data_IF_898578187802
#
_entry.id   IF_898578187802
#
_cell.length_a   1.000
_cell.length_b   1.000
_cell.length_c   1.000
_cell.angle_alpha   90.00
_cell.angle_beta   90.00
_cell.angle_gamma   90.00
#
_symmetry.space_group_name_H-M   'P 1'
#
loop_
_entity.id
_entity.type
_entity.pdbx_description
1 polymer ?
#
# COMPACT_ATOMS: atom_id res chain seq x y z
N UNK A 1 -14.09 -14.85 -6.64
CA UNK A 1 -14.57 -14.33 -5.30
C UNK A 1 -14.10 -12.65 -6.03
N UNK A 2 -14.78 -11.59 -5.92
CA UNK A 2 -14.75 -10.16 -6.24
C UNK A 2 -13.52 -9.65 -5.15
N UNK A 3 -12.58 -9.15 -5.61
CA UNK A 3 -11.55 -8.73 -4.67
C UNK A 3 -12.28 -7.32 -4.14
N UNK A 4 -11.87 -7.08 -2.86
CA UNK A 4 -12.51 -5.91 -1.88
C UNK A 4 -11.23 -5.38 -1.61
N UNK A 5 -11.14 -4.00 -2.24
CA UNK A 5 -10.20 -2.89 -1.96
C UNK A 5 -10.46 -2.08 -1.00
N UNK A 6 -10.13 -1.46 -0.05
CA UNK A 6 -10.07 -0.74 0.97
C UNK A 6 -9.46 0.38 0.40
N UNK A 7 -9.97 1.67 0.04
CA UNK A 7 -9.51 2.91 -0.17
C UNK A 7 -9.97 3.97 1.30
N UNK A 8 -8.08 4.45 2.16
CA UNK A 8 -8.04 5.38 3.09
C UNK A 8 -7.30 6.23 2.62
N UNK A 9 -8.43 7.78 3.05
CA UNK A 9 -7.89 9.01 2.56
C UNK A 9 -8.27 9.45 3.96
N UNK A 10 -7.29 10.15 4.32
CA UNK A 10 -7.85 11.40 6.12
C UNK A 10 -8.35 12.42 5.58
N UNK A 11 -9.22 12.83 5.07
CA UNK A 11 -10.01 13.59 4.24
C UNK A 11 -11.13 13.51 3.05
N UNK A 12 -11.78 12.38 3.19
CA UNK A 12 -12.50 12.08 1.54
C UNK A 12 -13.60 13.57 1.25
N UNK A 13 -13.75 14.64 2.77
CA UNK A 13 -14.24 15.72 2.34
C UNK A 13 -13.25 16.53 0.92
N UNK A 14 -12.34 16.28 0.68
CA UNK A 14 -11.16 17.20 0.06
C UNK A 14 -11.31 16.17 -1.29
N UNK A 15 -11.38 14.89 -1.23
CA UNK A 15 -10.71 14.20 -2.15
C UNK A 15 -12.03 13.62 -3.69
N UNK A 16 -12.58 14.33 -4.30
CA UNK A 16 -13.61 14.04 -5.18
C UNK A 16 -12.34 12.81 -6.02
N UNK A 17 -11.89 12.52 -6.20
CA UNK A 17 -10.89 11.49 -7.20
C UNK A 17 -11.28 10.31 -6.95
N UNK A 18 -10.98 9.91 -5.24
CA UNK A 18 -10.69 8.98 -4.81
C UNK A 18 -12.22 8.44 -4.90
N UNK A 19 -12.87 9.00 -4.47
CA UNK A 19 -14.98 8.78 -4.53
C UNK A 19 -15.19 8.52 -5.86
N UNK A 20 -14.85 8.95 -6.90
CA UNK A 20 -15.02 8.43 -8.37
C UNK A 20 -14.05 7.42 -8.61
N UNK A 21 -12.67 6.89 -7.88
CA UNK A 21 -12.27 6.29 -8.42
C UNK A 21 -12.50 4.14 -7.97
N UNK A 22 -13.23 4.80 -6.79
CA UNK A 22 -13.82 3.76 -6.43
C UNK A 22 -15.04 3.12 -6.77
N UNK A 23 -16.09 3.76 -7.24
CA UNK A 23 -17.11 4.09 -8.10
C UNK A 23 -17.19 3.15 -9.05
N UNK A 24 -15.95 3.67 -9.92
CA UNK A 24 -15.44 3.06 -11.07
C UNK A 24 -15.27 1.86 -11.39
N UNK A 25 -14.03 1.67 -10.14
CA UNK A 25 -13.73 0.63 -10.07
C UNK A 25 -14.64 -0.36 -9.90
N UNK A 26 -15.51 -0.37 -8.50
CA UNK A 26 -16.70 -1.24 -8.66
C UNK A 26 -17.78 -1.19 -9.43
N UNK A 27 -18.11 -0.41 -10.33
CA UNK A 27 -19.03 -0.46 -11.61
C UNK A 27 -17.95 -0.96 -12.66
N UNK A 28 -17.14 -1.16 -12.99
CA UNK A 28 -16.16 -1.76 -13.66
C UNK A 28 -16.14 -3.38 -13.48
N UNK A 29 -16.68 -3.92 -12.60
CA UNK A 29 -16.91 -5.23 -12.46
C UNK A 29 -15.38 -5.56 -11.66
N UNK A 30 -14.37 -4.69 -11.37
CA UNK A 30 -12.85 -5.38 -11.07
C UNK A 30 -13.18 -5.60 -9.62
N UNK A 31 -14.12 -5.14 -8.76
CA UNK A 31 -14.02 -5.68 -7.42
C UNK A 31 -15.31 -5.10 -6.78
N UNK A 32 -14.85 -4.97 -4.87
CA UNK A 32 -15.62 -4.23 -4.16
C UNK A 32 -14.46 -3.33 -3.54
N UNK A 33 -15.29 -1.77 -3.82
CA UNK A 33 -14.57 -0.87 -3.09
C UNK A 33 -15.48 -0.85 -1.64
N UNK A 34 -14.54 -0.60 -0.22
CA UNK A 34 -14.43 0.19 0.88
C UNK A 34 -14.28 1.21 1.29
N UNK A 35 -14.64 1.87 1.28
CA UNK A 35 -14.02 3.38 1.66
C UNK A 35 -14.31 3.54 2.84
N UNK A 36 -13.15 4.35 3.65
CA UNK A 36 -13.15 4.51 5.37
C UNK A 36 -13.18 5.71 5.33
N UNK A 37 -14.42 6.37 6.20
CA UNK A 37 -14.54 7.27 6.24
C UNK A 37 -15.77 7.93 7.19
N UNK A 38 -16.42 8.97 7.29
CA UNK A 38 -17.63 8.80 8.17
C UNK A 38 -18.82 8.52 6.85
N UNK A 39 -19.89 8.18 7.23
CA UNK A 39 -20.99 7.97 6.36
C UNK A 39 -22.01 9.06 5.70
N UNK A 40 -21.48 9.93 6.83
CA UNK A 40 -22.30 11.47 6.12
C UNK A 40 -21.39 12.38 5.57
N UNK A 41 -20.31 12.20 5.86
CA UNK A 41 -19.38 12.69 4.74
C UNK A 41 -19.00 12.47 3.55
N UNK A 42 -18.90 10.86 3.17
CA UNK A 42 -18.81 10.18 2.38
C UNK A 42 -19.98 10.48 1.52
N UNK A 43 -21.53 10.22 1.72
CA UNK A 43 -22.90 10.55 0.76
C UNK A 43 -22.63 11.83 0.51
N UNK A 44 -22.74 12.59 1.21
CA UNK A 44 -22.68 14.24 0.97
C UNK A 44 -21.89 14.69 -0.29
N UNK A 45 -20.61 14.52 -0.43
CA UNK A 45 -19.40 14.41 -1.17
C UNK A 45 -20.08 13.61 -2.66
N UNK A 46 -20.85 12.67 -1.86
CA UNK A 46 -21.13 11.68 -3.55
C UNK A 46 -22.34 12.45 -4.33
N UNK A 47 -23.27 13.06 -3.95
CA UNK A 47 -23.96 13.92 -3.82
C UNK A 47 -23.42 15.44 -4.77
N UNK A 48 -22.48 15.55 -4.22
CA UNK A 48 -21.73 16.99 -4.41
C UNK A 48 -21.19 16.68 -5.99
N UNK A 49 -21.08 15.35 -6.25
CA UNK A 49 -20.57 15.00 -7.10
C UNK A 49 -21.18 14.16 -8.83
N UNK A 50 -22.29 14.17 -8.38
CA UNK A 50 -23.48 14.02 -8.99
C UNK A 50 -23.57 11.97 -9.10
N UNK A 51 -22.72 11.38 -7.91
CA UNK A 51 -23.08 10.01 -7.95
C UNK A 51 -23.76 9.37 -6.75
N UNK A 52 -24.93 10.08 -6.79
CA UNK A 52 -25.79 10.09 -6.07
C UNK A 52 -26.50 8.42 -5.59
N UNK A 53 -26.33 7.85 -6.22
CA UNK A 53 -26.92 6.69 -6.97
C UNK A 53 -25.53 5.96 -6.77
N UNK A 54 -24.85 5.88 -6.09
CA UNK A 54 -23.37 5.08 -6.08
C UNK A 54 -23.23 4.89 -4.59
N UNK A 55 -24.08 5.77 -3.54
CA UNK A 55 -24.52 5.78 -2.38
C UNK A 55 -24.69 4.55 -1.52
N UNK A 56 -26.00 3.53 -2.38
CA UNK A 56 -25.91 2.12 -1.80
C UNK A 56 -24.89 1.14 -2.85
N UNK A 57 -24.21 1.65 -3.36
CA UNK A 57 -22.96 0.48 -4.20
C UNK A 57 -22.12 0.72 -3.41
N UNK A 58 -21.49 1.68 -2.81
CA UNK A 58 -19.94 1.75 -2.14
C UNK A 58 -20.58 1.23 0.05
N UNK A 59 -19.74 0.41 0.02
CA UNK A 59 -19.83 0.01 1.61
C UNK A 59 -18.26 1.04 2.19
N UNK A 60 -19.13 1.98 3.17
CA UNK A 60 -18.34 2.79 3.85
C UNK A 60 -18.27 2.51 5.44
N UNK A 61 -16.84 2.16 5.66
CA UNK A 61 -16.45 1.90 6.75
C UNK A 61 -16.16 3.30 8.26
N UNK A 62 -16.81 3.51 9.35
CA UNK A 62 -16.03 4.49 10.04
C UNK A 62 -15.66 3.84 10.57
N UNK A 63 -14.33 3.85 11.46
CA UNK A 63 -13.03 3.64 12.08
C UNK A 63 -13.81 3.88 13.83
N UNK A 64 -14.75 4.71 13.65
CA UNK A 64 -14.73 5.02 15.09
C UNK A 64 -15.99 4.16 15.97
N UNK A 65 -16.96 3.69 15.06
CA UNK A 65 -18.40 2.99 14.52
C UNK A 65 -17.89 1.24 14.52
N UNK A 66 -17.07 1.26 14.04
CA UNK A 66 -17.17 -0.47 13.53
C UNK A 66 -17.18 -1.03 15.27
N UNK A 67 -17.95 -2.13 14.90
CA UNK A 67 -17.94 -3.77 15.84
C UNK A 67 -16.09 -4.22 15.85
N UNK A 68 -15.61 -3.76 15.15
CA UNK A 68 -13.73 -4.57 15.18
C UNK A 68 -13.28 -3.87 15.55
N UNK A 69 -13.75 -2.31 16.85
CA UNK A 69 -12.18 -1.87 17.04
C UNK A 69 -11.63 -2.36 17.91
N UNK A 70 -12.64 -3.08 18.98
CA UNK A 70 -11.60 -3.69 19.94
C UNK A 70 -10.90 -4.87 19.86
N UNK A 71 -11.40 -5.84 18.85
CA UNK A 71 -10.29 -6.40 18.34
C UNK A 71 -8.69 -5.82 17.93
N UNK A 72 -9.29 -4.65 16.98
CA UNK A 72 -7.97 -4.38 15.98
C UNK A 72 -7.42 -3.61 17.41
N UNK A 73 -7.70 -2.70 18.05
CA UNK A 73 -7.10 -2.54 19.32
C UNK A 73 -6.01 -3.20 20.04
N UNK A 74 -6.94 -4.40 20.67
CA UNK A 74 -5.69 -5.42 20.85
C UNK A 74 -4.59 -5.99 20.41
N UNK A 75 -4.87 -6.25 19.23
CA UNK A 75 -4.14 -6.79 18.19
C UNK A 75 -2.68 -5.70 18.14
N UNK A 76 -3.61 -4.31 17.88
CA UNK A 76 -2.39 -3.33 17.54
C UNK A 76 -1.56 -2.90 18.75
N UNK A 77 -2.02 -3.06 19.99
CA UNK A 77 -1.47 -3.07 21.44
C UNK A 77 -0.46 -4.10 21.56
N UNK A 78 -0.89 -5.16 21.03
CA UNK A 78 0.36 -6.58 21.14
C UNK A 78 1.44 -5.96 20.79
N UNK A 79 1.03 -5.37 19.35
CA UNK A 79 2.58 -5.16 18.58
C UNK A 79 3.31 -3.84 18.83
N UNK A 80 2.17 -2.87 19.66
CA UNK A 80 3.32 -1.64 19.62
C UNK A 80 3.43 -1.52 21.41
N UNK A 81 2.75 -2.14 22.55
CA UNK A 81 3.42 -2.02 24.14
C UNK A 81 5.16 -1.96 23.85
N UNK A 82 5.73 -2.91 23.50
CA UNK A 82 7.25 -2.97 23.16
C UNK A 82 8.18 -1.63 22.37
N UNK A 83 6.89 -1.26 21.80
CA UNK A 83 7.75 0.52 21.11
C UNK A 83 7.03 1.86 22.39
N UNK A 84 6.80 1.66 23.24
CA UNK A 84 6.48 2.49 24.40
C UNK A 84 4.82 3.61 24.10
N UNK A 85 4.04 2.72 23.49
CA UNK A 85 2.75 2.69 22.80
C UNK A 85 1.94 2.65 24.10
N UNK A 86 0.81 3.68 24.47
CA UNK A 86 -0.13 3.02 25.60
C UNK A 86 -1.51 2.70 25.30
N UNK A 87 -2.20 1.72 25.90
CA UNK A 87 -3.70 1.95 25.38
C UNK A 87 -4.39 3.10 24.85
N UNK A 88 -4.34 4.46 25.52
CA UNK A 88 -4.95 5.29 24.99
C UNK A 88 -4.45 5.73 23.44
N UNK A 89 -2.73 5.83 23.78
CA UNK A 89 -2.25 6.18 22.03
C UNK A 89 -3.11 4.91 21.10
N UNK A 90 -2.94 3.88 21.66
CA UNK A 90 -3.15 2.74 20.76
C UNK A 90 -4.97 2.90 20.48
N UNK A 91 -5.58 3.20 21.15
CA UNK A 91 -7.16 3.78 20.51
C UNK A 91 -7.38 4.56 19.59
N UNK A 92 -6.19 6.07 19.92
CA UNK A 92 -6.45 6.74 18.65
C UNK A 92 -5.79 6.74 17.68
N UNK A 93 -4.75 6.11 18.10
CA UNK A 93 -4.15 5.55 16.51
C UNK A 93 -5.54 4.59 15.28
N UNK A 94 -6.07 3.40 16.23
CA UNK A 94 -6.75 2.30 15.80
C UNK A 94 -8.03 3.55 15.54
N UNK A 95 -8.81 4.39 16.00
CA UNK A 95 -10.33 5.08 15.54
C UNK A 95 -9.92 6.37 14.98
N UNK A 96 -9.00 6.78 14.93
CA UNK A 96 -8.80 8.36 14.21
C UNK A 96 -7.30 8.56 12.72
N UNK A 97 -6.62 7.07 12.77
CA UNK A 97 -5.43 7.34 11.76
C UNK A 97 -5.77 6.24 10.73
N UNK A 98 -6.41 6.51 9.12
CA UNK A 98 -7.06 6.25 8.73
C UNK A 98 -6.51 5.15 7.94
N UNK A 99 -4.86 5.26 7.71
CA UNK A 99 -4.50 4.90 7.05
C UNK A 99 -4.11 3.15 7.72
N UNK A 100 -3.93 3.13 9.43
CA UNK A 100 -3.34 2.63 10.26
C UNK A 100 -4.99 1.62 10.44
N UNK A 101 -6.14 2.02 10.43
CA UNK A 101 -7.49 1.37 10.48
C UNK A 101 -7.69 0.12 9.14
N UNK A 102 -7.02 1.06 7.96
CA UNK A 102 -7.30 0.98 7.07
C UNK A 102 -5.92 -0.67 6.65
N UNK A 103 -5.49 -0.76 6.78
CA UNK A 103 -4.04 -1.76 7.71
C UNK A 103 -4.97 -2.44 8.11
N UNK A 104 -5.62 -2.28 9.27
CA UNK A 104 -6.14 -3.46 10.23
C UNK A 104 -6.88 -4.22 10.24
N UNK A 105 -7.94 -3.41 8.80
CA UNK A 105 -9.11 -4.16 8.34
C UNK A 105 -7.96 -4.71 7.15
N UNK A 106 -7.27 -5.08 6.27
CA UNK A 106 -6.76 -6.16 5.73
C UNK A 106 -5.72 -7.15 6.55
N UNK A 107 -5.48 -6.71 7.78
CA UNK A 107 -4.59 -8.00 8.47
C UNK A 107 -5.71 -8.55 8.99
N UNK A 108 -7.18 -8.40 9.38
CA UNK A 108 -8.66 -9.21 9.66
C UNK A 108 -8.93 -9.97 8.66
N UNK A 109 -8.36 -9.45 7.07
CA UNK A 109 -9.39 -10.48 6.57
C UNK A 109 -10.42 -9.53 5.72
N UNK A 110 -10.90 -8.47 6.13
CA UNK A 110 -11.74 -7.81 5.95
C UNK A 110 -11.79 -6.42 4.54
N UNK A 111 -10.42 -7.23 3.85
CA UNK A 111 -9.89 -6.24 2.45
C UNK A 111 -8.80 -7.21 1.94
N UNK A 112 -9.16 -7.23 0.30
CA UNK A 112 -7.37 -8.14 -0.40
C UNK A 112 -6.48 -7.01 -0.75
N UNK A 113 -6.52 -6.11 -0.63
CA UNK A 113 -5.72 -4.64 -0.75
C UNK A 113 -6.17 -3.55 -0.48
N UNK A 114 -4.97 -2.87 -0.27
CA UNK A 114 -5.18 -1.48 -0.10
C UNK A 114 -4.88 -0.35 -0.59
N UNK A 115 -5.88 0.36 -1.03
CA UNK A 115 -5.50 2.02 -1.79
C UNK A 115 -5.07 3.15 -0.91
N UNK A 116 -4.27 3.61 -0.86
CA UNK A 116 -3.69 4.84 0.21
C UNK A 116 -2.62 5.87 -0.17
N UNK A 117 -2.66 7.24 0.42
CA UNK A 117 -1.58 7.82 0.50
C UNK A 117 -1.56 9.48 -0.70
N UNK A 118 -2.77 9.59 -1.26
CA UNK A 118 -2.83 10.19 -2.38
C UNK A 118 -2.51 12.02 -1.84
N UNK A 119 -2.75 12.24 -0.34
CA UNK A 119 -2.47 13.39 0.41
C UNK A 119 -0.79 13.49 1.15
N UNK A 120 -0.72 12.47 1.19
CA UNK A 120 0.50 12.34 2.97
C UNK A 120 1.54 11.62 1.96
N UNK A 121 3.03 12.29 2.51
CA UNK A 121 4.38 11.54 1.92
C UNK A 121 4.28 10.24 2.25
N UNK A 122 4.92 9.03 1.08
CA UNK A 122 5.07 8.10 1.48
C UNK A 122 5.71 7.49 2.50
N UNK A 123 6.95 7.77 3.01
CA UNK A 123 7.23 7.52 4.15
C UNK A 123 6.11 7.63 5.52
N UNK A 124 5.34 8.72 5.46
CA UNK A 124 4.39 8.76 6.25
C UNK A 124 3.51 7.76 6.31
N UNK A 125 3.21 7.76 5.51
CA UNK A 125 2.29 6.29 4.89
C UNK A 125 2.91 4.91 5.27
N UNK A 126 3.45 4.50 4.61
CA UNK A 126 4.63 3.43 4.98
C UNK A 126 4.51 3.56 6.63
N UNK A 127 5.05 4.42 7.05
CA UNK A 127 5.49 4.43 8.32
C UNK A 127 4.12 3.88 9.34
N UNK A 128 2.80 4.05 9.15
CA UNK A 128 1.42 3.47 9.59
C UNK A 128 1.52 2.47 9.37
N UNK A 129 1.69 2.12 8.08
CA UNK A 129 1.54 0.99 7.88
C UNK A 129 2.32 -0.43 8.49
N UNK A 130 3.58 0.22 9.05
CA UNK A 130 4.47 -0.25 9.59
C UNK A 130 4.12 -0.43 10.90
N UNK A 131 2.72 0.21 11.49
CA UNK A 131 2.46 0.02 12.98
C UNK A 131 1.20 -1.60 13.02
N UNK A 132 0.97 -1.92 11.22
CA UNK A 132 0.08 -3.09 11.46
C UNK A 132 0.92 -4.38 10.71
N UNK A 133 1.78 -4.17 9.98
CA UNK A 133 2.27 -5.48 9.45
C UNK A 133 4.06 -5.10 9.86
N UNK A 134 4.69 -5.91 9.35
CA UNK A 134 6.43 -6.12 9.82
C UNK A 134 6.48 -6.35 8.11
N UNK A 135 7.79 -5.62 7.79
CA UNK A 135 8.21 -6.18 6.65
C UNK A 135 8.80 -7.70 6.12
N UNK A 136 8.55 -8.49 5.68
CA UNK A 136 8.62 -9.66 5.37
C UNK A 136 10.49 -9.98 5.75
N UNK A 137 10.48 -10.90 6.76
CA UNK A 137 11.71 -11.30 7.62
C UNK A 137 12.69 -11.76 6.40
N UNK A 138 12.40 -12.22 5.51
CA UNK A 138 13.49 -12.54 4.01
C UNK A 138 13.63 -11.67 3.36
N UNK A 139 12.37 -10.83 3.20
CA UNK A 139 12.82 -9.71 1.47
C UNK A 139 12.70 -8.91 2.06
N UNK A 140 12.30 -7.96 2.98
CA UNK A 140 12.28 -6.80 3.76
C UNK A 140 10.95 -6.11 2.49
N UNK A 141 11.00 -4.94 2.64
CA UNK A 141 9.78 -4.01 2.13
C UNK A 141 10.53 -3.28 0.33
N UNK A 142 9.79 -3.68 -0.34
CA UNK A 142 9.99 -3.32 -1.96
C UNK A 142 9.01 -2.68 -2.52
N UNK A 143 9.62 -1.57 -3.14
CA UNK A 143 8.70 -0.50 -4.04
C UNK A 143 8.22 -0.62 -5.21
N UNK A 144 7.40 -0.97 -5.97
CA UNK A 144 7.39 -1.62 -7.22
C UNK A 144 6.51 -0.61 -8.21
N UNK A 145 6.76 -0.49 -8.97
CA UNK A 145 6.19 0.87 -10.11
C UNK A 145 6.40 -0.18 -11.63
N UNK A 146 5.05 -0.21 -11.73
CA UNK A 146 5.00 -0.98 -13.51
C UNK A 146 4.52 0.24 -14.49
N UNK A 147 5.13 0.07 -15.23
CA UNK A 147 5.13 0.63 -16.36
C UNK A 147 4.58 0.59 -17.75
N UNK A 148 3.41 0.29 -18.19
CA UNK A 148 2.57 0.08 -19.24
C UNK A 148 2.55 1.28 -19.95
N UNK A 149 3.16 0.29 -21.42
CA UNK A 149 3.40 1.51 -22.75
C UNK A 149 3.27 0.31 -24.25
N UNK A 150 2.47 0.64 -24.86
CA UNK A 150 2.34 -0.11 -25.82
C UNK A 150 2.43 -1.44 -25.68
N UNK A 151 1.45 -2.07 -24.62
CA UNK A 151 1.25 -3.57 -24.82
C UNK A 151 2.45 -4.24 -23.89
N UNK A 152 3.46 -3.67 -23.31
CA UNK A 152 4.51 -3.94 -22.76
C UNK A 152 4.17 -3.25 -21.62
N UNK A 153 4.82 -4.60 -20.54
CA UNK A 153 4.37 -4.01 -18.67
C UNK A 153 6.35 -4.32 -18.33
N UNK A 154 6.36 -3.30 -17.98
CA UNK A 154 7.67 -3.23 -17.24
C UNK A 154 7.81 -2.79 -15.83
N UNK A 155 8.35 -3.41 -14.67
CA UNK A 155 8.36 -3.15 -13.34
C UNK A 155 9.64 -2.93 -13.37
N UNK A 156 9.53 -1.54 -12.31
CA UNK A 156 10.85 -0.70 -12.10
C UNK A 156 11.02 -0.96 -10.49
N UNK A 157 12.15 -1.38 -9.88
CA UNK A 157 12.52 -1.62 -8.60
C UNK A 157 13.51 -0.99 -7.80
N UNK A 158 13.84 -0.96 -6.29
CA UNK A 158 12.71 -0.16 -5.76
C UNK A 158 12.73 1.32 -6.19
N UNK A 159 11.57 2.05 -6.14
CA UNK A 159 11.25 2.70 -6.57
C UNK A 159 10.87 4.17 -5.15
N UNK A 160 10.87 3.72 -3.99
CA UNK A 160 10.65 3.98 -3.16
C UNK A 160 11.08 4.02 -1.35
N UNK A 161 11.63 3.00 -1.08
CA UNK A 161 11.63 2.50 -0.03
C UNK A 161 12.78 2.18 0.51
N UNK A 162 14.09 1.58 0.07
CA UNK A 162 15.89 1.63 0.02
C UNK A 162 16.03 2.85 -0.49
N UNK A 163 16.72 3.96 0.02
CA UNK A 163 17.76 4.74 -0.39
C UNK A 163 19.47 4.30 -0.99
N UNK A 164 19.81 3.43 -0.31
CA UNK A 164 20.97 2.77 -0.08
C UNK A 164 21.04 1.36 0.03
N UNK A 165 20.65 0.68 -0.86
CA UNK A 165 20.83 -0.79 -1.01
C UNK A 165 22.03 -1.50 -0.87
N UNK A 166 22.11 -2.43 -0.16
CA UNK A 166 23.45 -3.22 -0.51
C UNK A 166 23.21 -4.57 -1.83
N UNK A 167 24.29 -5.35 -1.63
CA UNK A 167 23.74 -6.28 -2.50
C UNK A 167 23.01 -7.34 -2.18
N UNK A 168 22.88 -7.64 -1.09
CA UNK A 168 21.87 -8.83 -0.61
C UNK A 168 20.33 -8.08 -0.95
N UNK A 169 20.37 -6.77 -0.10
CA UNK A 169 18.62 -6.03 -0.40
C UNK A 169 18.67 -5.45 -2.07
N UNK A 170 19.89 -5.19 -2.82
CA UNK A 170 19.14 -5.34 -4.21
C UNK A 170 18.67 -6.87 -4.88
N UNK A 171 19.58 -8.09 -4.44
CA UNK A 171 19.01 -9.81 -4.63
C UNK A 171 17.98 -9.71 -4.28
N UNK A 172 17.19 -9.28 -3.32
CA UNK A 172 16.01 -9.24 -2.29
C UNK A 172 14.88 -8.52 -2.99
N UNK A 173 15.37 -7.02 -3.55
CA UNK A 173 14.35 -6.39 -4.48
C UNK A 173 14.05 -7.08 -5.92
N UNK A 174 15.00 -7.49 -6.35
CA UNK A 174 14.82 -8.32 -7.94
C UNK A 174 14.02 -9.46 -7.60
N UNK A 175 13.84 -10.69 -6.54
CA UNK A 175 13.03 -11.58 -6.18
C UNK A 175 11.60 -10.71 -5.71
N UNK A 176 11.78 -10.12 -5.44
CA UNK A 176 10.45 -9.64 -4.87
C UNK A 176 9.73 -9.10 -5.90
N UNK A 177 10.47 -8.48 -7.26
CA UNK A 177 9.70 -7.58 -8.43
C UNK A 177 9.65 -9.15 -9.37
N UNK A 178 10.51 -9.93 -9.64
CA UNK A 178 10.23 -10.99 -9.83
C UNK A 178 9.05 -12.01 -9.69
N UNK A 179 8.83 -12.10 -8.59
CA UNK A 179 7.32 -12.70 -7.80
C UNK A 179 5.92 -11.75 -8.41
N UNK A 180 6.04 -10.76 -8.30
CA UNK A 180 4.87 -10.18 -9.04
C UNK A 180 5.06 -10.17 -10.38
N UNK A 181 5.82 -10.06 -11.23
CA UNK A 181 5.88 -10.26 -12.30
C UNK A 181 5.30 -12.12 -12.88
N UNK A 182 5.69 -12.83 -12.11
CA UNK A 182 4.84 -14.33 -12.11
C UNK A 182 3.40 -13.94 -11.42
N UNK A 183 2.74 -13.25 -10.92
CA UNK A 183 1.70 -12.55 -10.27
C UNK A 183 0.71 -12.69 -11.31
N UNK A 184 1.38 -11.24 -11.81
CA UNK A 184 1.42 -11.15 -13.32
C UNK A 184 1.04 -11.48 -14.82
N UNK A 185 0.80 -13.16 -14.54
CA UNK A 185 1.42 -14.00 -15.64
C UNK A 185 2.35 -13.75 -16.78
N UNK A 186 3.73 -12.83 -16.37
CA UNK A 186 4.69 -12.89 -16.66
C UNK A 186 5.90 -13.63 -16.43
N UNK A 187 6.72 -13.59 -17.34
CA UNK A 187 8.11 -14.37 -17.39
C UNK A 187 9.14 -13.27 -16.26
N UNK A 188 9.54 -13.34 -15.94
CA UNK A 188 10.63 -12.26 -15.23
C UNK A 188 11.99 -12.68 -16.02
N UNK A 189 12.38 -10.94 -16.82
CA UNK A 189 13.71 -11.37 -17.07
C UNK A 189 14.13 -10.13 -16.05
N UNK A 190 15.30 -9.98 -15.06
CA UNK A 190 15.86 -9.08 -14.40
C UNK A 190 17.10 -8.18 -14.78
N UNK A 191 17.29 -6.68 -14.83
CA UNK A 191 18.50 -6.38 -14.86
C UNK A 191 18.64 -5.46 -13.99
N UNK A 192 19.83 -5.32 -13.68
CA UNK A 192 20.37 -4.27 -12.51
C UNK A 192 20.67 -3.04 -13.94
N UNK A 193 20.25 -2.32 -13.44
CA UNK A 193 20.79 -0.83 -13.45
C UNK A 193 21.26 0.26 -12.78
N UNK A 194 22.47 0.56 -13.92
CA UNK A 194 23.58 1.74 -13.11
C UNK A 194 23.93 2.94 -13.79
N UNK A 195 24.32 3.59 -13.85
CA UNK A 195 24.48 4.90 -14.25
C UNK A 195 25.73 4.69 -15.04
N UNK A 196 27.07 3.28 -14.54
CA UNK A 196 27.95 3.00 -14.69
C UNK A 196 27.76 2.21 -16.24
N UNK A 197 28.96 2.66 -17.47
CA UNK A 197 28.76 2.48 -18.98
C UNK A 197 30.13 1.58 -19.03
N UNK A 198 30.07 0.03 -19.02
CA UNK A 198 30.61 -0.32 -19.33
C UNK A 198 32.19 -0.58 -17.90
N UNK A 199 31.56 -0.50 -16.59
CA UNK A 199 32.33 -0.30 -15.40
C UNK A 199 32.77 1.09 -15.26
N UNK A 200 32.44 1.97 -16.08
CA UNK A 200 33.22 3.24 -15.68
C UNK A 200 31.56 3.94 -15.73
N UNK A 201 31.61 5.32 -14.44
CA UNK A 201 32.86 5.40 -13.96
C UNK A 201 32.84 4.42 -12.45
N UNK A 202 34.28 4.31 -11.94
CA UNK A 202 34.06 3.36 -10.61
C UNK A 202 33.69 3.85 -9.69
N UNK A 203 32.68 3.37 -8.80
CA UNK A 203 32.25 3.45 -7.48
C UNK A 203 31.74 2.47 -6.85
N UNK A 204 31.50 2.01 -5.87
CA UNK A 204 30.71 1.79 -4.83
C UNK A 204 29.31 1.47 -4.97
N UNK A 205 28.22 1.79 -6.09
CA UNK A 205 27.51 2.08 -6.19
C UNK A 205 27.45 1.04 -6.94
N UNK A 206 27.92 1.23 -8.00
CA UNK A 206 28.14 0.21 -9.84
C UNK A 206 28.71 -0.31 -9.11
N UNK A 207 29.78 -1.03 -8.27
CA UNK A 207 29.89 -2.18 -7.63
C UNK A 207 29.13 -3.23 -6.82
N UNK A 208 28.43 -3.22 -6.18
CA UNK A 208 26.78 -3.47 -5.43
C UNK A 208 26.20 -3.83 -6.75
N UNK A 209 25.97 -3.15 -7.64
CA UNK A 209 25.07 -3.80 -9.16
C UNK A 209 25.76 -4.89 -9.27
N UNK A 210 27.02 -4.65 -9.47
CA UNK A 210 27.79 -5.84 -10.58
C UNK A 210 27.92 -6.89 -9.48
N UNK A 211 28.12 -7.02 -8.06
CA UNK A 211 27.92 -8.44 -7.12
C UNK A 211 26.36 -8.85 -6.80
N UNK A 212 25.32 -7.94 -7.06
CA UNK A 212 23.88 -8.61 -6.78
C UNK A 212 23.26 -9.48 -7.24
N UNK A 213 23.95 -9.76 -9.14
CA UNK A 213 23.51 -11.25 -9.25
C UNK A 213 24.23 -12.50 -8.99
N UNK A 214 25.05 -12.52 -8.06
CA UNK A 214 25.97 -13.76 -7.22
C UNK A 214 24.95 -14.13 -5.89
N UNK A 215 24.25 -13.42 -5.52
CA UNK A 215 23.44 -13.30 -4.56
C UNK A 215 22.12 -13.53 -4.72
N UNK A 216 22.22 -13.96 -6.08
CA UNK A 216 19.83 -14.31 -6.45
C UNK A 216 20.43 -15.62 -6.66
#
# INVERSE_FOLDING_TARGET
IPLRLVGSEMCIRDRPRVLRAAVTYQRSGLGKSLVVGRDEDVRSKLKDLGLADAITELEVVNAAKTEHLEVYKDFLYDRLKRKGFDPADVHRIASRDRHVFAALMLAHGHGDGLVTGVTRKSATVLDRINHVFDANAENGVTGITALIHKGRIILISDTLVQEWPNEKDLADIAENAAGVARQLGLEPRVAFVSFSTFGHPVSERAEKMYLAPAEL
#
